data_IF_142897456945
#
_entry.id   IF_142897456945
#
_cell.length_a   1.000
_cell.length_b   1.000
_cell.length_c   1.000
_cell.angle_alpha   90.00
_cell.angle_beta   90.00
_cell.angle_gamma   90.00
#
_symmetry.space_group_name_H-M   'P 1'
#
loop_
_entity.id
_entity.type
_entity.pdbx_description
1 polymer ?
#
# COMPACT_ATOMS: atom_id res chain seq x y z
N UNK A 1 -8.32 -13.50 23.50
CA UNK A 1 -8.34 -12.63 22.72
C UNK A 1 -8.69 -11.25 23.10
N UNK A 2 -8.02 -10.36 23.77
CA UNK A 2 -8.50 -9.03 24.00
C UNK A 2 -9.23 -8.28 22.60
N UNK A 3 -10.07 -8.18 22.07
CA UNK A 3 -10.45 -6.84 20.53
C UNK A 3 -9.54 -5.89 21.09
N UNK A 4 -9.29 -5.34 20.22
CA UNK A 4 -8.71 -4.29 20.32
C UNK A 4 -9.30 -2.91 20.64
N UNK A 5 -9.56 -1.95 21.17
CA UNK A 5 -9.99 -1.02 21.27
C UNK A 5 -10.58 -0.12 19.78
N UNK A 6 -11.42 -0.92 19.22
CA UNK A 6 -12.10 0.08 18.06
C UNK A 6 -12.00 1.27 17.89
N UNK A 7 -12.58 2.45 19.03
CA UNK A 7 -13.18 3.30 19.24
C UNK A 7 -11.86 4.49 18.96
N UNK A 8 -9.98 3.96 19.02
CA UNK A 8 -8.91 4.30 18.32
C UNK A 8 -8.85 4.62 17.29
N UNK A 9 -9.42 3.85 16.27
CA UNK A 9 -8.94 3.54 14.57
C UNK A 9 -8.53 5.25 14.35
N UNK A 10 -7.86 5.80 14.44
CA UNK A 10 -7.59 6.78 14.03
C UNK A 10 -5.63 7.40 13.66
N UNK A 11 -5.70 8.10 12.95
CA UNK A 11 -4.46 8.73 12.17
C UNK A 11 -3.40 8.74 13.85
N UNK A 12 -2.33 8.58 13.54
CA UNK A 12 -1.39 9.20 14.66
C UNK A 12 -0.31 10.04 14.10
N UNK A 13 -0.33 10.10 12.66
CA UNK A 13 0.54 10.78 11.90
C UNK A 13 -0.34 10.76 10.52
N UNK A 14 -0.01 11.72 9.59
CA UNK A 14 -0.27 12.41 8.37
C UNK A 14 1.06 11.72 7.11
N UNK A 15 0.40 11.95 6.00
CA UNK A 15 1.05 11.15 5.17
C UNK A 15 2.12 12.06 4.90
N UNK A 16 2.80 13.29 5.36
CA UNK A 16 4.17 14.13 4.97
C UNK A 16 4.86 13.10 6.29
N UNK A 17 4.00 12.90 7.40
CA UNK A 17 5.27 11.81 8.10
C UNK A 17 5.34 10.59 8.31
N UNK A 18 4.38 10.16 7.28
CA UNK A 18 4.60 9.06 6.86
C UNK A 18 5.58 8.58 5.36
N UNK A 19 5.52 9.67 4.74
CA UNK A 19 6.80 9.82 3.40
C UNK A 19 7.85 9.76 3.98
N UNK A 20 8.06 11.17 5.53
CA UNK A 20 9.54 11.15 6.17
C UNK A 20 9.62 9.82 7.01
N UNK A 21 9.31 9.14 7.76
CA UNK A 21 9.47 8.11 8.16
C UNK A 21 9.73 6.97 7.27
N UNK A 22 9.64 6.79 5.69
CA UNK A 22 9.68 5.65 4.83
C UNK A 22 10.96 6.21 4.06
N UNK A 23 11.20 7.44 4.27
CA UNK A 23 12.89 7.83 3.18
C UNK A 23 13.48 7.18 3.74
N UNK A 24 14.50 7.18 4.92
CA UNK A 24 15.43 6.41 5.00
C UNK A 24 15.69 4.82 5.27
N UNK A 25 14.21 4.35 5.01
CA UNK A 25 14.51 2.70 5.11
C UNK A 25 15.18 2.37 4.07
N UNK A 26 15.59 1.04 4.00
CA UNK A 26 16.46 0.19 2.73
C UNK A 26 15.67 -1.01 2.96
N UNK A 27 15.33 -1.54 3.75
CA UNK A 27 14.25 -3.02 3.99
C UNK A 27 12.74 -3.04 3.64
N UNK A 28 11.76 -2.54 3.26
CA UNK A 28 10.86 -2.33 3.09
C UNK A 28 9.49 -3.61 2.66
N UNK A 29 8.80 -4.45 3.45
CA UNK A 29 8.06 -5.11 3.59
C UNK A 29 6.80 -4.17 3.45
N UNK A 30 5.79 -4.79 2.45
CA UNK A 30 4.50 -3.82 2.03
C UNK A 30 3.80 -5.57 2.30
N UNK A 31 2.81 -4.69 3.02
CA UNK A 31 1.43 -5.82 3.42
C UNK A 31 -0.07 -5.12 2.95
N UNK A 32 -0.75 -5.97 2.88
CA UNK A 32 -2.21 -5.95 2.51
C UNK A 32 -3.32 -6.97 2.84
N UNK A 33 -4.32 -6.94 2.94
CA UNK A 33 -5.35 -7.63 3.36
C UNK A 33 -5.09 -9.18 2.45
N UNK A 34 -5.56 -10.43 3.15
CA UNK A 34 -6.23 -11.33 2.66
C UNK A 34 -6.86 -11.72 1.38
N UNK A 35 -7.09 -12.08 0.12
CA UNK A 35 -7.79 -12.03 -0.87
C UNK A 35 -7.35 -10.46 -1.41
N UNK A 36 -6.57 -9.99 -2.07
CA UNK A 36 -6.35 -8.41 -2.09
C UNK A 36 -7.29 -8.31 -3.42
N UNK A 37 -8.02 -7.30 -3.37
CA UNK A 37 -8.62 -6.60 -4.26
C UNK A 37 -8.04 -5.71 -5.28
N UNK A 38 -8.31 -4.80 -6.60
CA UNK A 38 -7.74 -3.60 -6.98
C UNK A 38 -6.77 -2.64 -6.23
N UNK A 39 -7.66 -2.18 -5.24
CA UNK A 39 -7.40 -0.90 -4.55
C UNK A 39 -6.25 -1.33 -3.71
N UNK A 40 -5.92 -2.69 -2.63
CA UNK A 40 -5.04 -3.27 -2.18
C UNK A 40 -3.89 -3.36 -3.23
N UNK A 41 -4.35 -4.43 -4.34
CA UNK A 41 -2.86 -4.14 -5.46
C UNK A 41 -2.13 -3.53 -6.09
N UNK A 42 -3.18 -2.41 -6.06
CA UNK A 42 -2.90 -1.20 -6.78
C UNK A 42 -2.25 -0.12 -5.76
N UNK A 43 -2.47 0.02 -4.90
CA UNK A 43 -1.83 0.78 -4.16
C UNK A 43 -0.02 0.51 -3.50
N UNK A 44 -0.44 -1.10 -3.00
CA UNK A 44 1.14 -1.89 -3.06
C UNK A 44 1.61 -1.80 -4.07
N UNK A 45 1.45 -2.25 -5.08
CA UNK A 45 2.66 -2.05 -6.50
C UNK A 45 2.79 -0.68 -6.87
N UNK A 46 2.21 0.12 -6.55
CA UNK A 46 2.83 1.78 -6.76
C UNK A 46 3.57 2.28 -5.64
N UNK A 47 3.67 1.82 -4.20
CA UNK A 47 4.13 2.72 -3.54
C UNK A 47 5.47 2.02 -3.77
N UNK A 48 5.71 0.27 -3.89
CA UNK A 48 6.59 -0.33 -4.03
C UNK A 48 7.70 0.51 -4.47
N UNK A 49 6.87 0.46 -6.20
CA UNK A 49 7.49 0.87 -7.18
C UNK A 49 8.17 2.10 -7.40
N UNK A 50 7.39 3.30 -6.48
CA UNK A 50 7.77 4.49 -6.06
C UNK A 50 8.42 4.90 -5.28
N UNK A 51 9.10 3.75 -3.74
CA UNK A 51 10.28 3.46 -2.98
C UNK A 51 11.59 2.58 -3.48
N UNK A 52 11.27 1.70 -4.67
CA UNK A 52 12.28 1.28 -5.14
C UNK A 52 13.20 2.45 -6.14
N UNK A 53 12.07 3.55 -7.36
CA UNK A 53 12.96 4.60 -7.93
C UNK A 53 13.28 5.47 -6.71
N UNK A 54 12.68 5.62 -5.84
CA UNK A 54 13.34 6.55 -4.64
C UNK A 54 14.97 5.60 -4.16
N UNK A 55 14.85 4.41 -3.98
CA UNK A 55 15.83 3.79 -3.89
C UNK A 55 17.37 3.86 -5.06
N UNK A 56 16.72 3.94 -6.06
CA UNK A 56 17.74 3.52 -7.13
C UNK A 56 18.47 4.71 -7.29
N UNK A 57 17.44 6.19 -7.12
CA UNK A 57 17.63 7.65 -6.86
C UNK A 57 19.22 8.07 -5.76
N UNK A 58 18.94 6.93 -4.52
CA UNK A 58 20.01 7.11 -3.58
C UNK A 58 21.47 6.13 -3.70
N UNK A 59 21.10 5.47 -4.68
CA UNK A 59 22.13 4.13 -5.45
C UNK A 59 22.12 3.33 -4.81
N UNK A 60 20.99 2.63 -4.12
CA UNK A 60 20.45 1.24 -3.46
C UNK A 60 20.97 0.11 -4.94
N UNK A 61 21.33 -0.60 -4.47
CA UNK A 61 21.71 -1.60 -4.93
C UNK A 61 20.53 -2.82 -5.43
N UNK A 62 19.71 -2.70 -4.59
CA UNK A 62 18.32 -3.63 -4.92
C UNK A 62 17.21 -3.08 -4.64
N UNK A 63 16.03 -4.02 -4.40
CA UNK A 63 14.43 -3.26 -4.42
C UNK A 63 14.81 -2.89 -2.61
N UNK A 64 14.26 -1.73 -2.63
CA UNK A 64 14.25 -1.14 -0.99
C UNK A 64 12.52 -1.81 -0.38
N UNK A 65 11.74 -2.05 -1.16
CA UNK A 65 10.07 -2.38 -0.75
C UNK A 65 9.98 -3.77 -2.17
N UNK A 66 9.51 -4.52 -0.94
CA UNK A 66 9.08 -5.96 -1.35
C UNK A 66 7.75 -6.15 -1.19
N UNK A 67 6.85 -5.94 -1.78
CA UNK A 67 5.10 -6.46 -1.14
C UNK A 67 5.26 -8.19 -0.94
N UNK A 68 4.66 -8.49 -0.04
CA UNK A 68 4.20 -9.95 0.27
C UNK A 68 2.43 -10.38 -0.03
N UNK A 69 2.42 -11.12 -0.57
CA UNK A 69 0.48 -11.68 -0.72
C UNK A 69 0.63 -13.24 -0.25
N UNK A 70 -0.64 -13.47 0.15
CA UNK A 70 -1.12 -14.52 0.68
C UNK A 70 -1.89 -15.12 -0.42
N UNK A 71 -0.99 -16.53 -0.63
CA UNK A 71 -1.66 -17.46 -2.28
C UNK A 71 -2.85 -17.86 -1.58
N UNK A 72 -3.99 -18.64 -2.42
CA UNK A 72 -3.15 -18.35 -3.93
C UNK A 72 -3.58 -16.78 -4.49
N UNK A 73 -3.13 -16.37 -5.18
CA UNK A 73 -3.26 -15.35 -5.88
C UNK A 73 -4.69 -15.29 -7.31
N UNK A 74 -5.11 -13.94 -7.20
CA UNK A 74 -6.09 -13.81 -8.17
C UNK A 74 -5.45 -14.00 -9.83
N UNK A 75 -6.40 -14.64 -10.84
CA UNK A 75 -6.00 -14.82 -11.97
C UNK A 75 -5.12 -13.23 -12.97
N UNK A 76 -6.20 -12.33 -12.79
CA UNK A 76 -5.92 -11.01 -12.76
C UNK A 76 -4.33 -10.16 -12.51
N UNK A 77 -3.84 -10.78 -11.25
CA UNK A 77 -3.22 -10.19 -10.40
C UNK A 77 -1.60 -10.17 -11.11
N UNK A 78 -1.25 -11.04 -11.46
CA UNK A 78 0.27 -11.45 -11.87
C UNK A 78 0.50 -9.60 -13.16
N UNK A 79 -1.18 -9.76 -14.08
CA UNK A 79 -0.60 -8.59 -15.25
C UNK A 79 -0.34 -7.52 -14.52
N UNK A 80 -0.46 -7.03 -13.29
CA UNK A 80 -0.47 -5.74 -12.66
C UNK A 80 1.10 -5.87 -11.88
N UNK A 81 1.05 -7.29 -11.07
CA UNK A 81 2.54 -7.22 -10.63
C UNK A 81 3.49 -7.07 -11.68
N UNK A 82 3.36 -7.58 -12.87
CA UNK A 82 4.94 -7.57 -14.32
C UNK A 82 5.56 -6.18 -13.59
N UNK A 83 6.60 -6.95 -13.64
CA UNK A 83 7.88 -6.22 -13.42
C UNK A 83 7.98 -5.13 -11.59
N UNK A 84 7.29 -6.09 -11.16
CA UNK A 84 7.81 -5.51 -9.64
C UNK A 84 7.95 -6.87 -8.93
N UNK A 85 9.09 -6.91 -8.46
CA UNK A 85 9.22 -8.44 -7.52
C UNK A 85 8.55 -8.39 -6.58
N UNK A 86 7.77 -9.38 -6.42
CA UNK A 86 7.05 -9.79 -5.19
C UNK A 86 7.58 -11.10 -4.34
N UNK A 87 6.76 -11.45 -3.46
CA UNK A 87 6.40 -12.24 -2.66
C UNK A 87 5.02 -12.95 -2.65
N UNK A 88 5.00 -14.49 -2.80
CA UNK A 88 3.82 -14.92 -2.26
C UNK A 88 3.79 -15.93 -1.10
N UNK A 89 3.00 -15.87 0.23
CA UNK A 89 3.37 -16.32 0.95
C UNK A 89 2.07 -17.42 0.55
N UNK A 90 2.68 -18.66 0.94
CA UNK A 90 1.49 -19.95 0.67
C UNK A 90 2.03 -21.29 2.08
N UNK A 91 1.08 -21.75 2.20
CA UNK A 91 1.37 -22.72 3.38
C UNK A 91 2.78 -23.39 3.10
N UNK A 92 3.78 -23.75 2.39
CA UNK A 92 4.87 -24.39 1.76
C UNK A 92 5.73 -23.44 2.76
N UNK A 93 5.22 -22.13 2.27
CA UNK A 93 6.66 -20.98 2.59
C UNK A 93 6.53 -20.39 3.96
N UNK A 94 5.59 -20.55 4.71
CA UNK A 94 5.24 -19.91 5.81
C UNK A 94 6.70 -20.25 7.30
N UNK A 95 6.99 -21.89 6.88
CA UNK A 95 8.39 -22.03 7.54
C UNK A 95 9.42 -21.18 6.95
N UNK A 96 9.32 -21.01 6.05
CA UNK A 96 10.79 -20.34 5.73
C UNK A 96 10.90 -18.92 6.21
N UNK A 97 10.25 -18.07 7.22
CA UNK A 97 10.27 -17.02 7.61
C UNK A 97 11.16 -16.44 8.42
N UNK A 98 12.46 -17.57 8.30
CA UNK A 98 13.74 -17.51 9.50
C UNK A 98 14.64 -17.21 8.78
N UNK A 99 14.63 -17.26 7.74
CA UNK A 99 15.86 -17.04 6.81
C UNK A 99 15.87 -15.57 5.94
N UNK A 100 15.29 -14.67 6.51
CA UNK A 100 15.05 -13.49 5.42
C UNK A 100 15.39 -11.95 6.36
N UNK A 101 16.30 -11.62 5.45
CA UNK A 101 16.93 -10.02 6.74
C UNK A 101 15.87 -10.06 6.89
N UNK A 102 15.84 -9.19 8.18
CA UNK A 102 14.71 -8.28 8.75
C UNK A 102 14.65 -6.78 7.98
N UNK A 103 13.19 -6.65 7.94
CA UNK A 103 12.91 -4.94 7.43
C UNK A 103 13.74 -4.57 8.60
N UNK A 104 13.67 -2.85 8.28
CA UNK A 104 14.06 -1.94 8.71
C UNK A 104 12.84 -0.79 9.11
N UNK A 105 11.42 -1.84 8.27
CA UNK A 105 9.98 -0.57 8.19
C UNK A 105 8.90 -2.26 7.58
N UNK A 106 7.81 -2.18 7.90
CA UNK A 106 6.76 -2.64 7.20
C UNK A 106 5.34 -1.61 7.61
N UNK A 107 5.22 -1.74 5.94
CA UNK A 107 3.90 -1.04 5.48
C UNK A 107 2.86 -1.12 5.30
N UNK A 108 1.95 -1.28 6.04
CA UNK A 108 0.51 -1.78 5.48
C UNK A 108 -0.60 -1.19 4.83
N UNK A 109 -0.92 -1.18 3.49
CA UNK A 109 -1.77 -0.88 3.50
C UNK A 109 -2.99 -1.63 2.98
N UNK A 110 -4.26 -0.58 2.92
CA UNK A 110 -5.52 -0.81 2.56
C UNK A 110 -6.31 -1.94 3.74
N UNK A 111 -5.49 -1.98 4.87
CA UNK A 111 -6.11 -2.73 6.10
C UNK A 111 -5.28 -2.36 7.56
N UNK A 112 -6.12 -2.12 7.86
CA UNK A 112 -5.55 -2.21 10.05
C UNK A 112 -5.86 -3.07 10.69
N UNK A 113 -6.89 -4.42 10.17
CA UNK A 113 -7.23 -5.17 11.03
C UNK A 113 -6.31 -6.66 11.12
N UNK A 114 -6.36 -7.04 12.60
CA UNK A 114 -5.33 -8.67 12.31
C UNK A 114 -6.60 -9.59 12.09
N UNK A 115 -7.69 -9.45 11.89
CA UNK A 115 -7.89 -10.76 10.83
C UNK A 115 -7.81 -10.58 9.32
N UNK A 116 -7.53 -9.77 8.85
CA UNK A 116 -7.62 -9.64 7.56
C UNK A 116 -5.63 -9.67 6.97
N UNK A 117 -4.88 -9.57 8.47
CA UNK A 117 -3.33 -9.85 8.69
C UNK A 117 -3.31 -11.04 9.42
N UNK A 118 -4.02 -12.14 9.33
CA UNK A 118 -4.16 -13.25 10.04
C UNK A 118 -2.67 -14.17 9.54
N UNK A 119 -2.94 -14.49 8.35
CA UNK A 119 -1.28 -15.42 7.80
C UNK A 119 0.25 -14.74 8.42
N UNK A 120 0.19 -13.69 8.86
CA UNK A 120 1.48 -12.81 9.09
C UNK A 120 1.16 -12.53 10.92
N UNK A 121 0.49 -12.68 11.22
CA UNK A 121 0.06 -11.78 12.46
C UNK A 121 1.29 -12.20 13.49
N UNK A 122 1.64 -13.87 13.44
CA UNK A 122 2.89 -14.10 14.76
C UNK A 122 4.23 -12.92 13.98
N UNK A 123 4.44 -12.75 13.06
CA UNK A 123 5.70 -12.45 12.74
C UNK A 123 5.55 -10.81 12.68
N UNK A 124 4.10 -9.86 12.44
CA UNK A 124 4.21 -8.85 12.41
C UNK A 124 3.76 -8.08 14.21
N UNK A 125 3.74 -9.07 15.02
CA UNK A 125 3.07 -8.96 16.35
C UNK A 125 4.38 -8.32 16.98
N UNK A 126 5.73 -9.11 16.66
CA UNK A 126 7.22 -8.84 16.70
C UNK A 126 7.41 -6.96 15.91
N UNK A 127 7.38 -6.88 15.12
CA UNK A 127 7.12 -5.85 14.26
C UNK A 127 6.45 -4.69 14.31
N UNK A 128 5.39 -4.82 15.11
CA UNK A 128 4.68 -3.19 15.28
C UNK A 128 5.17 -1.94 15.55
N UNK A 129 6.35 -1.96 16.37
CA UNK A 129 6.79 -0.55 16.74
C UNK A 129 7.90 -0.23 15.37
N UNK A 130 8.07 -1.18 14.52
CA UNK A 130 8.63 -0.69 12.83
C UNK A 130 7.12 -0.57 11.55
N UNK A 131 6.06 -0.69 12.27
CA UNK A 131 5.34 -0.88 11.32
C UNK A 131 4.12 0.33 10.93
N UNK A 132 4.05 0.54 9.70
CA UNK A 132 2.73 1.65 10.03
C UNK A 132 1.83 1.33 8.79
N UNK A 133 0.64 2.17 9.01
CA UNK A 133 -0.36 1.67 8.16
C UNK A 133 -0.87 3.01 7.25
N UNK A 134 -1.29 2.89 6.15
CA UNK A 134 -1.99 3.44 5.22
C UNK A 134 -3.15 2.94 4.93
N UNK A 135 -4.62 3.51 5.53
CA UNK A 135 -6.23 2.97 5.33
C UNK A 135 -7.21 3.72 5.27
N UNK A 136 -7.81 3.17 4.68
CA UNK A 136 -9.09 4.49 4.35
C UNK A 136 -10.71 3.54 5.15
N UNK A 137 -10.33 2.21 5.12
CA UNK A 137 -11.46 1.71 6.38
C UNK A 137 -11.60 2.50 7.47
N UNK A 138 -13.21 2.21 8.12
CA UNK A 138 -13.60 2.82 9.32
C UNK A 138 -13.42 2.28 10.84
N UNK A 139 -12.36 1.05 10.64
CA UNK A 139 -12.37 0.48 11.47
C UNK A 139 -11.31 -0.64 10.99
N UNK A 140 -10.04 -0.56 12.28
CA UNK A 140 -8.93 -1.02 12.59
C UNK A 140 -8.53 -1.57 14.66
N UNK A 141 -7.48 -2.26 14.34
CA UNK A 141 -7.33 -2.28 15.28
C UNK A 141 -5.67 -1.93 15.81
N UNK A 142 -5.87 -0.98 16.92
CA UNK A 142 -5.00 0.37 17.11
C UNK A 142 -3.54 -0.34 17.18
N UNK A 143 -3.06 -1.76 17.55
CA UNK A 143 -2.30 -2.30 18.26
C UNK A 143 -0.88 -2.68 17.02
N UNK A 144 -1.88 -2.49 15.64
CA UNK A 144 -1.48 -3.40 14.97
C UNK A 144 -0.14 -2.42 14.00
N UNK A 145 0.12 -1.58 14.17
CA UNK A 145 1.28 -0.73 14.19
C UNK A 145 1.42 0.87 14.83
N UNK A 146 2.40 1.28 15.04
CA UNK A 146 2.81 2.11 15.50
C UNK A 146 2.57 3.74 15.33
N UNK A 147 2.53 3.38 13.79
CA UNK A 147 2.15 4.75 12.86
C UNK A 147 1.07 4.41 12.25
N UNK A 148 0.03 5.61 11.68
CA UNK A 148 -1.35 4.99 11.55
C UNK A 148 -1.79 6.76 10.74
N UNK A 149 -2.04 6.02 9.40
CA UNK A 149 -2.50 7.16 8.36
C UNK A 149 -4.04 6.78 8.32
N UNK A 150 -4.93 7.03 8.75
CA UNK A 150 -6.28 6.46 8.71
C UNK A 150 -7.49 7.61 7.97
N UNK A 151 -7.99 7.58 7.04
CA UNK A 151 -8.89 8.80 6.32
C UNK A 151 -9.77 8.14 5.39
N UNK A 152 -10.95 7.46 6.33
CA UNK A 152 -12.46 7.24 6.26
C UNK A 152 -13.36 7.89 4.99
N UNK A 153 -12.63 9.46 4.85
CA UNK A 153 -13.22 10.50 4.00
C UNK A 153 -12.79 9.54 2.09
N UNK A 154 -11.52 9.05 1.90
CA UNK A 154 -11.17 8.38 1.42
C UNK A 154 -11.55 7.36 0.04
N UNK A 155 -12.41 7.75 -1.10
CA UNK A 155 -12.70 6.37 -1.61
C UNK A 155 -12.20 5.25 -1.75
N UNK A 156 -10.52 5.12 -2.16
CA UNK A 156 -10.11 4.30 -1.86
C UNK A 156 -8.78 4.09 -1.29
N UNK A 157 -7.79 3.28 -0.86
CA UNK A 157 -6.19 3.73 -0.57
C UNK A 157 -5.19 4.21 -1.65
N UNK A 158 -5.75 3.47 -2.89
CA UNK A 158 -5.11 4.56 -3.52
C UNK A 158 -4.99 6.10 -3.92
N UNK A 159 -6.24 6.96 -3.21
CA UNK A 159 -6.12 8.25 -3.12
C UNK A 159 -4.74 8.76 -2.49
N UNK A 160 -4.85 7.82 -1.12
CA UNK A 160 -3.86 9.04 -0.26
C UNK A 160 -2.67 8.27 -0.86
N UNK A 161 -2.41 7.37 -1.28
CA UNK A 161 -1.50 6.35 -2.05
C UNK A 161 -0.48 7.46 -3.23
N UNK A 162 -1.27 7.84 -4.11
CA UNK A 162 -0.77 9.00 -4.81
C UNK A 162 0.17 9.92 -4.07
N UNK A 163 -0.94 10.60 -3.33
CA UNK A 163 0.18 11.52 -2.51
C UNK A 163 1.32 10.75 -1.77
N UNK A 164 1.20 10.18 -1.21
CA UNK A 164 2.40 9.45 -0.52
C UNK A 164 3.53 8.98 -1.41
N UNK A 165 3.08 8.35 -2.81
CA UNK A 165 3.91 8.30 -3.90
C UNK A 165 4.47 9.38 -4.38
N UNK A 166 4.13 10.48 -4.94
CA UNK A 166 4.38 11.78 -4.61
C UNK A 166 5.43 12.37 -4.04
N UNK A 167 5.02 12.28 -2.70
CA UNK A 167 6.17 12.66 -1.87
C UNK A 167 7.35 12.00 -1.68
N UNK A 168 7.10 10.76 -2.10
CA UNK A 168 8.51 9.58 -1.89
C UNK A 168 9.38 9.98 -3.25
N UNK A 169 8.86 10.80 -4.00
CA UNK A 169 9.22 10.64 -5.09
C UNK A 169 9.96 12.08 -5.65
N UNK A 170 9.45 12.75 -4.44
CA UNK A 170 10.10 14.49 -4.62
C UNK A 170 9.37 15.17 -5.29
N UNK A 171 7.97 15.13 -5.84
CA UNK A 171 7.40 15.56 -7.18
C UNK A 171 6.37 16.62 -6.87
N UNK A 172 6.66 17.70 -7.86
CA UNK A 172 5.81 18.97 -8.00
C UNK A 172 3.92 18.14 -7.41
N UNK A 173 3.65 17.22 -8.02
CA UNK A 173 2.04 16.87 -8.06
C UNK A 173 1.99 15.38 -8.83
N UNK A 174 0.61 14.86 -8.50
CA UNK A 174 0.11 13.53 -8.25
C UNK A 174 0.27 13.76 -10.32
N UNK A 175 0.07 14.20 -10.90
CA UNK A 175 0.14 13.91 -12.51
C UNK A 175 1.72 14.16 -13.06
N UNK A 176 2.84 14.45 -12.09
CA UNK A 176 3.92 13.97 -12.68
C UNK A 176 4.63 13.17 -11.76
N UNK A 177 3.80 11.98 -11.39
CA UNK A 177 3.69 10.58 -11.54
C UNK A 177 4.46 9.81 -12.98
N UNK A 178 5.48 9.09 -12.75
CA UNK A 178 5.94 7.92 -13.52
C UNK A 178 4.79 6.90 -14.13
N UNK A 179 4.26 6.65 -15.12
CA UNK A 179 3.31 6.07 -15.45
C UNK A 179 3.24 4.44 -14.54
N UNK A 180 4.53 3.58 -14.35
CA UNK A 180 4.44 2.49 -14.15
C UNK A 180 3.82 2.53 -12.53
N UNK A 181 4.10 3.78 -11.70
CA UNK A 181 3.59 4.39 -10.28
C UNK A 181 1.79 4.99 -10.42
N UNK A 182 1.81 5.62 -11.59
CA UNK A 182 0.07 5.66 -11.98
C UNK A 182 -0.86 4.87 -12.17
N UNK A 183 -0.24 4.10 -13.23
CA UNK A 183 -1.41 2.88 -13.76
C UNK A 183 -1.88 2.52 -12.44
N UNK A 184 -0.90 1.77 -11.71
CA UNK A 184 -2.16 1.01 -10.48
C UNK A 184 -2.72 1.36 -9.51
N UNK A 185 -2.19 2.72 -9.30
CA UNK A 185 -3.18 3.78 -8.27
C UNK A 185 -4.49 3.94 -9.71
N UNK A 186 -4.30 4.12 -10.68
CA UNK A 186 -5.64 4.72 -11.02
C UNK A 186 -6.53 3.18 -11.10
N UNK A 187 -5.77 2.58 -11.03
CA UNK A 187 -6.80 0.61 -11.37
C UNK A 187 -7.51 0.12 -10.09
N UNK A 188 -6.73 0.92 -8.63
CA UNK A 188 -7.07 0.42 -7.62
C UNK A 188 -8.48 1.61 -7.32
N UNK A 189 -8.02 2.71 -7.87
CA UNK A 189 -9.02 4.16 -7.20
C UNK A 189 -10.25 3.32 -8.06
N UNK A 190 -10.22 3.32 -9.55
CA UNK A 190 -11.39 3.13 -10.66
C UNK A 190 -12.31 1.69 -10.08
N UNK A 191 -11.54 0.77 -9.29
CA UNK A 191 -11.93 -1.02 -9.47
C UNK A 191 -13.24 -0.56 -7.91
N UNK A 192 -12.56 0.13 -6.80
CA UNK A 192 -12.64 0.61 -5.49
C UNK A 192 -14.34 1.51 -5.65
N UNK A 193 -14.24 1.85 -6.46
CA UNK A 193 -15.35 3.25 -7.24
C UNK A 193 -16.10 2.73 -8.10
N UNK A 194 -16.03 1.35 -7.83
CA UNK A 194 -16.79 0.74 -9.33
C UNK A 194 -16.99 1.37 -10.68
N UNK A 195 -15.27 1.65 -11.45
CA UNK A 195 -15.35 2.82 -12.24
C UNK A 195 -16.19 3.88 -12.47
N UNK A 196 -16.28 4.61 -11.38
CA UNK A 196 -16.32 5.78 -10.83
C UNK A 196 -18.02 6.06 -10.79
N UNK A 197 -18.80 4.96 -10.55
CA UNK A 197 -20.17 4.82 -10.51
C UNK A 197 -20.84 4.72 -9.03
N UNK A 198 -20.24 4.37 -8.00
CA UNK A 198 -20.75 3.43 -6.69
C UNK A 198 -20.26 5.14 -5.75
N UNK A 199 -21.52 5.02 -4.58
CA UNK A 199 -21.63 6.72 -3.86
C UNK A 199 -20.68 6.87 -2.76
N UNK A 200 -19.61 6.26 -2.69
CA UNK A 200 -17.89 6.26 -2.19
C UNK A 200 -17.17 7.65 -3.21
N UNK A 201 -17.86 7.77 -4.56
CA UNK A 201 -17.11 8.39 -5.05
C UNK A 201 -17.40 10.45 -4.61
N UNK A 202 -15.81 10.74 -4.65
CA UNK A 202 -15.90 12.52 -3.96
C UNK A 202 -15.32 12.74 -5.38
N UNK A 203 -15.21 14.28 -4.45
CA UNK A 203 -14.77 15.14 -5.94
C UNK A 203 -13.26 15.44 -5.88
N UNK A 204 -12.55 14.76 -4.02
CA UNK A 204 -11.09 14.55 -4.11
C UNK A 204 -10.79 13.31 -5.01
N UNK A 205 -11.06 12.07 -5.12
CA UNK A 205 -11.55 10.81 -5.52
C UNK A 205 -11.38 11.10 -7.16
N UNK A 206 -12.05 11.97 -8.06
CA UNK A 206 -12.10 12.37 -9.67
C UNK A 206 -11.15 13.21 -9.61
N UNK A 207 -10.70 14.16 -8.88
CA UNK A 207 -9.66 14.99 -8.96
C UNK A 207 -7.78 14.14 -9.23
N UNK A 208 -7.68 13.10 -7.88
CA UNK A 208 -7.09 11.86 -8.09
C UNK A 208 -6.57 11.22 -9.97
N UNK A 209 -7.93 10.69 -9.76
CA UNK A 209 -8.13 10.11 -11.09
C UNK A 209 -7.79 11.06 -12.42
N UNK A 210 -8.10 12.55 -12.76
CA UNK A 210 -7.81 13.34 -13.96
C UNK A 210 -6.34 13.69 -13.31
N UNK A 211 -5.71 13.60 -12.68
CA UNK A 211 -4.20 13.65 -12.21
C UNK A 211 -3.54 12.87 -12.99
N UNK A 212 -3.97 11.60 -12.64
CA UNK A 212 -3.21 9.96 -12.96
C UNK A 212 -3.96 10.01 -14.14
N UNK A 213 -4.43 10.48 -14.71
CA UNK A 213 -5.04 10.63 -16.79
C UNK A 213 -3.68 11.42 -17.24
N UNK A 214 -3.62 12.55 -16.57
CA UNK A 214 -2.80 13.70 -16.78
C UNK A 214 -1.00 12.97 -16.88
N UNK A 215 -0.89 12.18 -15.78
CA UNK A 215 0.58 11.23 -15.88
C UNK A 215 0.49 10.32 -17.04
N UNK A 216 -0.38 9.93 -17.41
CA UNK A 216 -0.57 9.33 -19.03
C UNK A 216 -0.98 8.05 -18.82
N UNK A 217 -1.99 7.69 -17.73
CA UNK A 217 -2.97 6.81 -17.23
C UNK A 217 -3.61 6.34 -18.84
N UNK A 218 -3.78 5.50 -19.44
CA UNK A 218 -4.67 5.16 -20.58
C UNK A 218 -6.21 4.04 -20.13
N UNK A 219 -7.01 4.92 -20.21
CA UNK A 219 -7.90 4.72 -19.16
C UNK A 219 -8.80 3.41 -20.11
N UNK A 220 -9.00 3.51 -21.43
CA UNK A 220 -9.08 2.84 -22.18
C UNK A 220 -8.95 1.28 -22.57
N UNK A 221 -7.18 1.31 -22.09
CA UNK A 221 -6.66 -0.07 -21.57
C UNK A 221 -6.90 -0.53 -20.58
N UNK A 222 -7.28 -0.03 -19.44
CA UNK A 222 -7.79 -1.15 -18.15
C UNK A 222 -8.80 -1.56 -18.33
#
# INVERSE_FOLDING_TARGET
PVAGDRSSWTSTTDIAGLAEWLRPLTRVVILTHVKPDGDAVGSTVAVTRALNLAGAKRGERGPVAVPWYFGPLPDWMPLILKGTEHRVIDEAHRADHDHRPDPDGVLILDTGSWTQLHEVREWLLERTKIAAVLDHHRQGDSDVAAKRVVMPEAAAVCEPAAELCRMILGLPSVSALPLEVAEPLYLGLATDTGWFRHSNVTPAALRTAASLLEAGVDHARL
#
